data_IF_026913647024
#
_entry.id   IF_026913647024
#
_cell.length_a   1.000
_cell.length_b   1.000
_cell.length_c   1.000
_cell.angle_alpha   90.00
_cell.angle_beta   90.00
_cell.angle_gamma   90.00
#
_symmetry.space_group_name_H-M   'P 1'
#
loop_
_entity.id
_entity.type
_entity.pdbx_description
1 polymer ?
#
# COMPACT_ATOMS: atom_id res chain seq x y z
N UNK A 1 8.17 -3.51 28.13
CA UNK A 1 7.27 -3.59 27.26
C UNK A 1 7.52 -3.77 25.54
N UNK A 2 7.04 -4.49 24.94
CA UNK A 2 7.35 -4.77 23.58
C UNK A 2 6.45 -3.62 22.79
N UNK A 3 6.92 -2.39 22.29
CA UNK A 3 5.98 -1.17 22.07
C UNK A 3 5.49 -2.02 20.48
N UNK A 4 4.31 -1.73 20.88
CA UNK A 4 3.36 -2.48 19.56
C UNK A 4 3.26 -1.78 18.43
N UNK A 5 4.56 -2.37 17.70
CA UNK A 5 4.80 -1.63 16.40
C UNK A 5 3.19 -2.13 15.49
N UNK A 6 2.42 -0.89 15.12
CA UNK A 6 1.73 -0.93 14.40
C UNK A 6 2.39 -0.11 12.77
N UNK A 7 2.01 -1.09 11.82
CA UNK A 7 1.92 -0.83 10.87
C UNK A 7 0.85 0.24 10.32
N UNK A 8 1.73 1.58 9.94
CA UNK A 8 0.42 2.85 9.54
C UNK A 8 0.27 2.80 8.08
N UNK A 9 0.46 1.93 7.44
CA UNK A 9 0.34 1.73 5.93
C UNK A 9 1.68 2.59 5.47
N UNK A 10 1.26 2.59 3.54
CA UNK A 10 2.07 2.83 2.90
C UNK A 10 2.00 4.55 3.04
N UNK A 11 1.36 5.13 4.05
CA UNK A 11 1.31 6.04 4.18
C UNK A 11 2.41 6.66 5.41
N UNK A 12 2.54 5.81 6.96
CA UNK A 12 3.40 5.79 7.45
C UNK A 12 4.69 6.35 7.61
N UNK A 13 5.07 7.13 8.61
CA UNK A 13 6.51 7.16 8.32
C UNK A 13 7.11 6.01 8.83
N UNK A 14 8.86 6.12 8.37
CA UNK A 14 9.89 5.03 7.69
C UNK A 14 9.62 4.35 8.60
N UNK A 15 9.75 4.91 10.29
CA UNK A 15 9.59 3.75 11.77
C UNK A 15 8.25 3.17 11.85
N UNK A 16 7.51 3.39 11.01
CA UNK A 16 5.97 2.94 11.12
C UNK A 16 5.55 1.73 10.00
N UNK A 17 6.52 0.98 9.50
CA UNK A 17 6.49 -0.06 8.17
C UNK A 17 6.89 -1.27 8.89
N UNK A 18 5.83 -2.38 8.90
CA UNK A 18 6.21 -3.82 9.17
C UNK A 18 7.74 -3.96 9.06
N UNK A 19 8.02 -4.19 7.66
CA UNK A 19 9.17 -4.12 7.09
C UNK A 19 9.57 -3.58 6.06
N UNK A 20 10.98 -3.32 6.26
CA UNK A 20 11.75 -2.16 5.49
C UNK A 20 11.61 -2.83 4.15
N UNK A 21 11.20 -4.17 3.94
CA UNK A 21 10.62 -4.88 2.15
C UNK A 21 9.80 -4.80 1.84
N UNK A 22 9.14 -4.10 2.58
CA UNK A 22 7.25 -3.69 1.72
C UNK A 22 7.38 -3.21 0.24
N UNK A 23 7.15 -4.83 -0.41
CA UNK A 23 6.97 -4.28 -2.16
C UNK A 23 6.16 -3.53 -2.94
N UNK A 24 5.03 -3.23 -1.79
CA UNK A 24 4.57 -1.61 -2.48
C UNK A 24 4.60 -0.63 -2.09
N UNK A 25 5.64 -0.23 -0.54
CA UNK A 25 5.66 0.64 -0.01
C UNK A 25 6.97 1.34 -0.91
N UNK A 26 8.13 0.14 -1.63
CA UNK A 26 9.39 0.64 -2.61
C UNK A 26 8.94 0.62 -3.40
N UNK A 27 7.63 0.48 -4.11
CA UNK A 27 7.07 0.59 -5.52
C UNK A 27 6.68 1.89 -5.68
N UNK A 28 6.17 2.48 -4.43
CA UNK A 28 5.31 4.07 -4.63
C UNK A 28 6.29 4.84 -4.10
N UNK A 29 7.60 4.63 -3.05
CA UNK A 29 8.56 5.63 -2.88
C UNK A 29 9.41 5.98 -4.13
N UNK A 30 9.68 4.16 -5.52
CA UNK A 30 10.52 4.56 -6.30
C UNK A 30 9.81 5.42 -7.66
N UNK A 31 8.44 5.26 -7.34
CA UNK A 31 7.55 6.11 -8.33
C UNK A 31 7.47 7.24 -8.01
N UNK A 32 7.68 7.85 -6.62
CA UNK A 32 7.19 9.03 -6.73
C UNK A 32 5.54 9.73 -6.15
N UNK A 33 5.08 8.23 -5.89
CA UNK A 33 3.94 8.60 -5.73
C UNK A 33 3.70 8.82 -3.98
N UNK A 34 2.24 8.80 -3.51
CA UNK A 34 1.64 8.96 -2.28
C UNK A 34 0.55 7.67 -2.27
N UNK A 35 -0.18 7.90 -2.95
CA UNK A 35 -1.06 6.87 -2.98
C UNK A 35 -0.39 5.82 -4.63
N UNK A 36 -0.87 4.39 -4.44
CA UNK A 36 -1.10 3.72 -5.65
C UNK A 36 -2.44 3.93 -6.24
N UNK A 37 -3.43 4.43 -6.38
CA UNK A 37 -3.70 4.96 -7.35
C UNK A 37 -3.40 6.20 -8.39
N UNK A 38 -2.50 6.70 -7.76
CA UNK A 38 -1.63 7.81 -8.90
C UNK A 38 -0.75 6.72 -10.04
N UNK A 39 -1.09 5.56 -9.74
CA UNK A 39 -0.19 4.81 -10.91
C UNK A 39 -1.31 5.07 -12.33
N UNK A 40 -0.13 5.16 -13.21
CA UNK A 40 -1.11 5.31 -14.34
C UNK A 40 -1.62 4.08 -14.90
N UNK A 41 -1.38 2.86 -15.19
CA UNK A 41 -1.49 1.82 -14.83
C UNK A 41 -2.69 0.97 -13.58
N UNK A 42 -3.14 2.00 -12.75
CA UNK A 42 -3.62 1.49 -12.07
C UNK A 42 -5.26 0.86 -12.03
N UNK A 43 -5.73 -0.10 -11.61
CA UNK A 43 -5.16 -1.15 -10.86
C UNK A 43 -3.96 -1.83 -11.61
N UNK A 44 -2.67 -1.58 -10.63
CA UNK A 44 -1.25 -2.55 -12.00
C UNK A 44 -1.67 -3.98 -11.28
N UNK A 45 -0.89 -4.70 -12.45
CA UNK A 45 -0.57 -5.93 -11.85
C UNK A 45 0.02 -6.59 -10.60
N UNK A 46 0.99 -5.39 -9.86
CA UNK A 46 1.03 -5.81 -8.78
C UNK A 46 0.47 -5.55 -7.37
N UNK A 47 -0.28 -5.04 -7.61
CA UNK A 47 -1.48 -4.81 -6.50
C UNK A 47 -2.28 -5.32 -6.46
N UNK A 48 -2.81 -5.98 -8.20
CA UNK A 48 -3.76 -6.60 -8.12
C UNK A 48 -3.42 -8.02 -7.16
N UNK A 49 -2.29 -8.41 -7.66
CA UNK A 49 -1.65 -9.62 -6.64
C UNK A 49 -1.30 -9.70 -5.28
N UNK A 50 -1.46 -8.37 -4.65
CA UNK A 50 -1.16 -8.15 -3.42
C UNK A 50 -2.90 -8.20 -3.22
N UNK A 51 -3.67 -7.72 -3.63
CA UNK A 51 -4.98 -8.06 -3.23
C UNK A 51 -5.60 -9.45 -3.09
N UNK A 52 -4.78 -10.58 -3.78
CA UNK A 52 -5.11 -11.80 -3.37
C UNK A 52 -4.76 -12.69 -2.71
N UNK A 53 -3.77 -11.59 -2.17
CA UNK A 53 -2.78 -12.62 -0.51
C UNK A 53 -3.82 -12.32 0.34
N UNK A 54 -4.89 -11.54 0.58
CA UNK A 54 -5.93 -11.90 1.06
C UNK A 54 -7.26 -11.03 1.74
N UNK A 55 -8.34 -11.04 2.25
CA UNK A 55 -9.02 -10.55 2.69
C UNK A 55 -8.69 -9.07 2.97
N UNK A 56 -7.58 -8.73 3.62
CA UNK A 56 -7.38 -7.44 4.17
C UNK A 56 -6.97 -6.29 3.03
N UNK A 57 -5.92 -7.23 1.90
CA UNK A 57 -5.66 -6.34 1.02
C UNK A 57 -6.54 -6.19 -0.09
N UNK A 58 -7.44 -7.26 -0.25
CA UNK A 58 -8.57 -6.81 -1.05
C UNK A 58 -9.57 -5.51 -1.23
N UNK A 59 -9.66 -5.69 0.59
CA UNK A 59 -10.54 -4.27 0.75
C UNK A 59 -9.95 -2.65 1.12
N UNK A 60 -8.14 -3.08 0.91
CA UNK A 60 -7.22 -2.06 0.70
C UNK A 60 -7.52 -1.52 -0.77
N UNK A 61 -7.03 -2.10 -1.88
CA UNK A 61 -7.56 -2.17 -3.00
C UNK A 61 -9.22 -1.51 -3.44
N UNK A 62 -10.02 -1.53 -2.91
CA UNK A 62 -11.60 -1.43 -2.71
C UNK A 62 -11.19 0.27 -2.46
N UNK A 63 -10.17 0.20 -1.37
CA UNK A 63 -10.74 1.70 -0.46
C UNK A 63 -9.89 2.68 -1.74
N UNK A 64 -8.70 2.38 -2.50
CA UNK A 64 -7.89 3.07 -3.66
C UNK A 64 -8.36 2.94 -4.41
N UNK A 65 -9.10 2.17 -4.76
CA UNK A 65 -10.59 2.49 -6.17
C UNK A 65 -11.62 3.29 -6.56
N UNK A 66 -11.99 3.72 -4.37
CA UNK A 66 -13.25 4.90 -4.63
C UNK A 66 -12.54 5.94 -3.88
N UNK A 67 -11.03 5.82 -3.99
CA UNK A 67 -10.46 7.45 -3.33
C UNK A 67 -9.97 7.73 -4.70
N UNK A 68 -9.52 6.83 -5.68
CA UNK A 68 -9.65 7.33 -7.31
C UNK A 68 -10.40 8.24 -8.02
N UNK A 69 -11.91 7.98 -7.75
CA UNK A 69 -12.97 7.88 -8.06
C UNK A 69 -13.73 9.69 -7.85
N UNK A 70 -12.95 10.25 -6.88
CA UNK A 70 -12.91 11.03 -6.46
C UNK A 70 -12.19 12.26 -6.59
#
# INVERSE_FOLDING_TARGET
KAEDFHCKGCWGEDNEVWTPNCEIRLCVTDKNYKYCYECQEFPCQKLKNSAKKGKKYEVALERLKNMKKN
#
